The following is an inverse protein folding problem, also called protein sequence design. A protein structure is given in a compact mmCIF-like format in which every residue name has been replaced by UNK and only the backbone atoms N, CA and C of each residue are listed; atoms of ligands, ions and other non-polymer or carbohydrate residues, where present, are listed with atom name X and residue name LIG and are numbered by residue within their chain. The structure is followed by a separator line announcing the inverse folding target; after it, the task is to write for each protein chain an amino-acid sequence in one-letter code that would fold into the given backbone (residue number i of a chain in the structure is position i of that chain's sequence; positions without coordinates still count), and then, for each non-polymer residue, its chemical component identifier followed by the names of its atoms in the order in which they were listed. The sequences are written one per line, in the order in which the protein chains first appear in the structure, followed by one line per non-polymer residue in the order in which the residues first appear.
data_IF_191351629501
#
_entry.id   IF_191351629501
#
_cell.length_a   1.000
_cell.length_b   1.000
_cell.length_c   1.000
_cell.angle_alpha   90.00
_cell.angle_beta   90.00
_cell.angle_gamma   90.00
#
_symmetry.space_group_name_H-M   'P 1'
#
loop_
_entity.id
_entity.type
_entity.pdbx_description
1 polymer ?
#
# COMPACT_ATOMS: atom_id res chain seq x y z
N UNK A 1 24.71 0.43 29.02
CA UNK A 1 24.33 -0.10 27.63
C UNK A 1 23.47 0.86 26.96
N UNK A 2 24.17 2.19 26.00
CA UNK A 2 23.08 2.63 25.54
C UNK A 2 22.56 1.31 24.13
N UNK A 3 21.80 1.08 24.25
CA UNK A 3 20.47 0.40 23.28
C UNK A 3 20.60 0.90 22.10
N UNK A 4 20.66 0.70 21.01
CA UNK A 4 20.54 1.09 19.79
C UNK A 4 19.25 1.33 19.63
N UNK A 5 18.46 2.48 19.68
CA UNK A 5 16.76 2.88 19.63
C UNK A 5 16.78 2.65 18.45
N UNK A 6 17.52 2.84 17.42
CA UNK A 6 17.17 2.93 15.93
C UNK A 6 16.72 1.18 15.51
N UNK A 7 18.24 0.14 15.86
CA UNK A 7 18.28 -0.81 15.58
C UNK A 7 16.76 -1.61 16.66
N UNK A 8 16.40 -1.38 17.56
CA UNK A 8 15.28 -1.71 18.40
C UNK A 8 14.20 -1.48 17.53
N UNK A 9 13.88 -0.07 17.40
CA UNK A 9 12.54 0.51 16.35
C UNK A 9 12.52 -0.61 15.28
N UNK A 10 13.34 -0.85 14.45
CA UNK A 10 13.69 -1.55 13.02
C UNK A 10 13.04 -2.88 13.56
N UNK A 11 13.84 -3.99 14.41
CA UNK A 11 13.28 -4.80 14.75
C UNK A 11 11.52 -5.03 14.95
N UNK A 12 11.29 -4.46 15.74
CA UNK A 12 9.84 -4.34 16.19
C UNK A 12 9.16 -4.04 14.95
N UNK A 13 9.45 -3.02 14.11
CA UNK A 13 8.15 -2.64 12.99
C UNK A 13 8.41 -3.55 11.98
N UNK A 14 9.42 -4.50 11.56
CA UNK A 14 10.29 -5.86 10.56
C UNK A 14 8.72 -6.77 11.68
N UNK A 15 9.18 -7.37 12.67
CA UNK A 15 8.06 -8.08 13.88
C UNK A 15 7.00 -7.85 12.97
N UNK A 16 6.59 -6.62 13.75
CA UNK A 16 4.79 -6.03 13.55
C UNK A 16 4.46 -6.42 12.05
N UNK A 17 5.21 -5.60 10.90
CA UNK A 17 4.82 -6.02 9.51
C UNK A 17 4.25 -7.10 9.11
N UNK A 18 5.16 -8.47 9.77
CA UNK A 18 4.75 -9.44 9.55
C UNK A 18 3.43 -10.23 9.70
N UNK A 19 3.23 -9.94 11.36
CA UNK A 19 2.45 -10.03 12.52
C UNK A 19 1.06 -9.66 12.07
N UNK A 20 1.11 -8.22 11.84
CA UNK A 20 -0.26 -7.33 11.24
C UNK A 20 -0.77 -7.75 9.82
N UNK A 21 0.23 -8.11 8.51
CA UNK A 21 -0.17 -8.46 7.19
C UNK A 21 -0.92 -9.91 7.72
N UNK A 22 -0.52 -10.65 8.28
CA UNK A 22 -0.88 -11.99 8.20
C UNK A 22 -2.27 -12.28 9.13
N UNK A 23 -2.63 -11.35 10.11
CA UNK A 23 -3.54 -11.64 11.28
C UNK A 23 -3.99 -10.29 11.42
N UNK A 24 -3.83 -9.10 10.92
CA UNK A 24 -4.52 -8.17 10.96
C UNK A 24 -4.55 -7.24 12.42
N UNK A 25 -4.59 -5.68 12.66
CA UNK A 25 -4.85 -5.49 13.95
C UNK A 25 -5.55 -5.92 15.01
N UNK A 26 -6.82 -6.78 14.91
CA UNK A 26 -7.37 -6.93 15.84
C UNK A 26 -6.69 -8.63 16.43
N UNK A 27 -6.14 -9.25 15.49
CA UNK A 27 -6.10 -10.45 15.25
C UNK A 27 -4.26 -10.94 16.03
N UNK A 28 -3.64 -9.49 16.01
CA UNK A 28 -1.85 -9.51 16.54
C UNK A 28 -2.15 -9.11 18.02
N UNK A 29 -1.33 -9.60 18.67
CA UNK A 29 -0.82 -9.71 20.08
C UNK A 29 0.50 -8.94 19.93
N UNK A 30 0.86 -7.94 20.85
CA UNK A 30 1.93 -7.43 20.97
C UNK A 30 2.98 -8.07 22.04
N UNK A 31 2.21 -9.01 22.53
CA UNK A 31 3.24 -10.19 23.49
C UNK A 31 3.66 -11.31 22.28
N UNK A 32 3.71 -11.11 21.02
CA UNK A 32 3.99 -12.21 19.99
C UNK A 32 4.98 -10.93 19.02
N UNK A 33 4.27 -10.19 18.62
CA UNK A 33 5.43 -8.81 18.21
C UNK A 33 6.68 -8.74 19.15
N UNK A 34 6.67 -8.66 19.81
CA UNK A 34 7.93 -8.38 20.77
C UNK A 34 8.67 -9.89 20.81
N UNK A 35 7.88 -10.96 21.27
CA UNK A 35 8.76 -12.14 21.29
C UNK A 35 9.74 -12.41 19.80
N UNK A 36 8.96 -12.30 18.53
CA UNK A 36 9.18 -12.35 17.43
C UNK A 36 10.82 -11.33 17.18
N UNK A 37 10.63 -10.28 17.48
CA UNK A 37 11.39 -9.16 17.77
C UNK A 37 12.56 -9.55 18.20
N UNK A 38 12.61 -10.65 19.00
CA UNK A 38 13.54 -10.62 20.57
C UNK A 38 13.85 -9.19 21.29
N UNK A 39 12.67 -8.81 21.40
CA UNK A 39 12.25 -7.46 22.46
C UNK A 39 11.68 -7.19 23.30
N UNK A 40 12.12 -6.43 24.28
CA UNK A 40 10.89 -6.18 25.44
C UNK A 40 9.99 -5.35 24.98
N UNK A 41 8.66 -6.07 25.71
CA UNK A 41 7.45 -5.53 24.88
C UNK A 41 7.33 -4.20 25.41
N UNK A 42 7.84 -3.44 26.76
CA UNK A 42 7.14 -2.39 27.17
C UNK A 42 8.29 -1.56 25.98
N UNK A 43 9.17 -2.02 25.22
CA UNK A 43 9.85 -0.80 24.50
C UNK A 43 8.29 -0.32 23.00
N UNK A 44 7.44 -0.95 22.50
CA UNK A 44 6.90 -1.04 22.07
C UNK A 44 5.65 0.24 22.87
N UNK A 45 5.37 0.00 23.95
CA UNK A 45 4.69 1.05 24.08
C UNK A 45 5.78 2.50 24.51
N UNK A 46 6.63 1.95 24.85
CA UNK A 46 7.48 3.40 24.74
C UNK A 46 7.80 3.95 23.37
N UNK A 47 7.87 3.06 22.34
CA UNK A 47 8.16 4.08 21.09
C UNK A 47 7.13 3.94 20.13
N UNK A 48 5.41 3.30 20.33
CA UNK A 48 4.76 3.84 19.57
C UNK A 48 3.71 4.05 20.71
N UNK A 49 3.54 3.89 21.99
CA UNK A 49 2.30 4.14 22.85
C UNK A 49 1.25 3.00 22.94
N UNK A 50 1.34 2.44 22.05
CA UNK A 50 0.01 1.38 22.06
C UNK A 50 0.28 0.76 20.34
N UNK A 51 -1.17 -0.18 20.46
CA UNK A 51 -0.63 -1.31 18.94
C UNK A 51 -0.99 -0.99 18.00
N UNK A 52 -2.10 0.18 17.93
CA UNK A 52 -2.56 0.84 16.78
C UNK A 52 -1.62 1.87 16.15
N UNK A 53 -1.10 2.70 17.53
CA UNK A 53 0.52 3.57 16.62
C UNK A 53 1.57 2.69 16.12
N UNK A 54 1.61 1.85 16.94
CA UNK A 54 2.26 0.77 15.99
C UNK A 54 2.04 0.22 14.54
N UNK A 55 0.88 -0.11 14.45
CA UNK A 55 0.23 -0.58 13.04
C UNK A 55 0.34 0.70 12.24
N UNK A 56 0.63 2.09 12.96
CA UNK A 56 0.50 3.27 11.87
C UNK A 56 1.60 3.48 11.60
N UNK A 57 2.32 3.32 12.22
CA UNK A 57 4.23 2.98 12.29
C UNK A 57 4.92 1.85 11.08
N UNK A 58 3.84 1.01 11.38
CA UNK A 58 4.11 -0.31 10.33
C UNK A 58 3.75 0.41 8.97
N UNK A 59 2.09 0.33 8.60
CA UNK A 59 1.98 0.57 7.40
C UNK A 59 2.17 2.39 7.01
N UNK A 60 2.92 3.35 7.68
CA UNK A 60 3.58 4.31 7.02
C UNK A 60 4.76 4.03 6.44
N UNK A 61 5.85 3.06 7.13
CA UNK A 61 6.92 2.39 6.78
C UNK A 61 6.81 2.01 5.27
N UNK A 62 5.75 0.85 5.40
CA UNK A 62 5.26 -0.20 4.08
C UNK A 62 4.93 1.03 2.91
N UNK A 63 4.78 1.92 3.42
CA UNK A 63 4.07 3.03 2.31
C UNK A 63 5.23 3.81 1.93
N UNK A 64 6.32 4.01 2.62
CA UNK A 64 7.34 4.96 2.42
C UNK A 64 8.18 4.38 1.31
N UNK A 65 8.23 2.96 1.97
CA UNK A 65 9.52 1.78 1.00
C UNK A 65 8.80 1.99 -0.31
N UNK A 66 7.32 1.47 -0.72
CA UNK A 66 6.45 1.29 -1.78
C UNK A 66 7.34 2.49 -2.84
N UNK A 67 6.71 3.59 -1.86
CA UNK A 67 6.86 4.97 -2.29
C UNK A 67 7.70 5.54 -3.85
N UNK A 68 9.43 4.70 -3.13
CA UNK A 68 10.32 4.92 -2.97
C UNK A 68 10.80 3.68 -4.20
N UNK A 69 9.98 2.63 -5.01
CA UNK A 69 10.42 1.42 -5.14
C UNK A 69 9.46 1.89 -6.68
N UNK A 70 7.67 2.45 -6.85
CA UNK A 70 7.35 2.50 -7.81
C UNK A 70 7.41 4.10 -8.54
N UNK A 71 8.34 4.58 -8.94
CA UNK A 71 8.66 6.31 -9.81
C UNK A 71 7.50 5.87 -10.74
N UNK A 72 6.06 7.05 -11.01
CA UNK A 72 5.92 7.28 -12.17
C UNK A 72 6.83 8.41 -13.11
N UNK A 73 7.51 7.33 -14.20
CA UNK A 73 8.64 8.09 -15.13
C UNK A 73 7.73 8.20 -16.42
N UNK A 74 8.34 8.88 -17.16
CA UNK A 74 7.77 9.74 -18.48
C UNK A 74 6.61 10.22 -18.20
N UNK A 75 5.81 10.26 -19.80
CA UNK A 75 4.88 11.37 -19.87
C UNK A 75 3.62 10.61 -20.96
N UNK A 76 2.71 10.47 -20.72
CA UNK A 76 1.35 10.11 -21.56
C UNK A 76 0.98 9.22 -20.96
N UNK A 77 0.05 8.77 -21.68
CA UNK A 77 -0.87 6.67 -21.18
C UNK A 77 -0.02 5.97 -20.66
N UNK A 78 0.93 5.59 -21.78
CA UNK A 78 1.82 4.61 -21.83
C UNK A 78 2.80 4.49 -20.22
N UNK A 79 3.46 5.44 -19.64
CA UNK A 79 3.48 5.73 -18.53
C UNK A 79 3.08 5.71 -17.34
N UNK A 80 1.69 6.18 -17.37
CA UNK A 80 0.44 5.86 -16.35
C UNK A 80 0.34 4.16 -16.23
N UNK A 81 0.41 3.41 -17.26
CA UNK A 81 0.46 1.83 -17.96
C UNK A 81 1.68 1.36 -17.15
N UNK A 82 2.62 1.88 -17.41
CA UNK A 82 3.51 1.22 -16.50
C UNK A 82 3.94 0.87 -15.04
N UNK A 83 3.48 2.42 -14.62
CA UNK A 83 3.37 2.47 -12.95
C UNK A 83 2.06 1.58 -12.93
N UNK A 84 0.95 1.50 -12.88
CA UNK A 84 0.17 0.56 -12.87
C UNK A 84 1.14 -0.70 -12.63
N UNK A 85 1.71 -1.08 -14.04
CA UNK A 85 2.10 -2.55 -13.82
C UNK A 85 3.63 -2.64 -12.68
N UNK A 86 4.17 -1.66 -12.73
CA UNK A 86 5.20 -1.42 -11.50
C UNK A 86 4.90 -1.47 -9.95
N UNK A 87 3.49 -1.15 -9.61
CA UNK A 87 2.99 -1.00 -8.48
C UNK A 87 2.04 -2.16 -8.93
N UNK A 88 1.88 -2.89 -9.46
CA UNK A 88 0.93 -4.62 -9.13
C UNK A 88 2.48 -5.09 -9.00
N UNK A 89 3.56 -5.36 -9.57
CA UNK A 89 4.95 -5.81 -9.40
C UNK A 89 5.67 -6.22 -7.84
N UNK A 90 5.22 -4.72 -7.73
CA UNK A 90 6.07 -4.22 -6.29
C UNK A 90 5.08 -4.83 -5.06
N UNK A 91 3.51 -4.97 -5.00
CA UNK A 91 2.71 -5.77 -4.49
C UNK A 91 2.87 -7.29 -4.70
N UNK A 92 3.21 -7.50 -5.70
CA UNK A 92 4.04 -9.38 -5.82
C UNK A 92 4.74 -9.50 -4.87
N UNK A 93 6.01 -8.93 -5.18
CA UNK A 93 7.07 -9.01 -4.61
C UNK A 93 7.41 -8.88 -3.20
N UNK A 94 5.85 -7.69 -2.47
CA UNK A 94 6.01 -7.26 -0.94
C UNK A 94 4.59 -7.58 -1.20
N UNK A 95 3.68 -8.78 -0.66
CA UNK A 95 2.72 -9.03 -0.43
C UNK A 95 2.18 -8.13 1.07
N UNK A 96 2.68 -7.70 2.04
CA UNK A 96 2.46 -7.29 3.20
C UNK A 96 1.68 -6.02 3.27
N UNK A 97 2.13 -4.49 2.03
CA UNK A 97 1.65 -3.59 1.99
C UNK A 97 0.25 -3.95 1.44
N UNK A 98 -0.13 -4.66 0.42
CA UNK A 98 -1.56 -4.51 0.08
C UNK A 98 -2.41 -5.42 1.39
N UNK A 99 -1.78 -6.41 2.47
CA UNK A 99 -2.36 -6.88 3.16
C UNK A 99 -2.58 -5.89 4.55
N UNK A 100 -1.89 -5.16 4.76
CA UNK A 100 -2.06 -4.33 5.62
C UNK A 100 -3.37 -3.04 5.23
N UNK A 101 -2.99 -2.87 3.72
CA UNK A 101 -4.09 -2.13 3.57
C UNK A 101 -5.79 -2.45 3.51
N UNK A 102 -5.58 -3.48 3.22
CA UNK A 102 -6.88 -4.55 3.29
C UNK A 102 -7.53 -4.45 4.73
N UNK A 103 -6.30 -4.59 5.79
CA UNK A 103 -6.94 -5.16 7.41
C UNK A 103 -7.17 -3.48 7.86
N UNK A 104 -6.61 -2.54 7.35
CA UNK A 104 -7.15 -1.29 8.08
C UNK A 104 -8.49 -1.23 7.21
N UNK A 105 -8.24 -1.31 5.65
CA UNK A 105 -10.40 -0.88 5.42
C UNK A 105 -11.23 -1.65 6.02
N UNK A 106 -10.77 -3.22 6.46
CA UNK A 106 -12.04 -3.56 7.47
C UNK A 106 -12.19 -3.67 8.60
N UNK A 107 -10.69 -2.98 9.36
CA UNK A 107 -10.88 -2.93 10.88
C UNK A 107 -11.18 -1.46 11.31
N UNK A 108 -10.67 -0.58 10.53
CA UNK A 108 -11.06 0.58 10.63
C UNK A 108 -11.89 1.56 10.25
N UNK A 109 -12.12 1.15 8.81
CA UNK A 109 -13.58 1.12 7.61
C UNK A 109 -12.85 3.35 7.75
N UNK A 110 -14.53 4.00 7.62
CA UNK A 110 -14.14 5.56 7.46
C UNK A 110 -13.83 6.04 8.78
N UNK A 111 -12.36 7.15 8.53
CA UNK A 111 -12.51 7.92 10.17
C UNK A 111 -12.55 9.80 9.88
N UNK A 112 -14.22 9.39 9.74
CA UNK A 112 -14.83 11.20 9.53
C UNK A 112 -13.68 11.90 10.24
N UNK A 113 -13.72 12.98 9.84
CA UNK A 113 -12.63 13.88 10.57
C UNK A 113 -11.09 14.09 10.89
N UNK A 114 -10.68 13.31 10.55
CA UNK A 114 -9.06 13.14 10.65
C UNK A 114 -8.47 12.97 9.49
N UNK A 115 -7.80 13.94 9.34
CA UNK A 115 -6.48 14.45 8.17
C UNK A 115 -5.88 13.05 8.52
N UNK A 116 -5.69 12.23 7.39
CA UNK A 116 -4.82 11.09 7.25
C UNK A 116 -3.48 11.98 7.15
N UNK A 117 -2.63 11.42 7.65
CA UNK A 117 -1.03 11.90 7.28
C UNK A 117 -0.47 11.38 5.78
N UNK A 118 -1.18 10.59 5.20
CA UNK A 118 -0.98 9.96 3.44
C UNK A 118 -1.44 10.83 2.68
N UNK A 119 -1.90 11.58 3.13
CA UNK A 119 -3.12 13.01 2.01
C UNK A 119 -2.27 13.38 1.02
N UNK A 120 -0.92 13.68 1.68
CA UNK A 120 0.30 14.72 0.77
C UNK A 120 0.96 13.49 -0.12
N UNK A 121 1.31 12.69 -0.24
CA UNK A 121 1.31 11.42 -0.84
C UNK A 121 0.62 11.22 -2.10
N UNK A 122 -0.44 11.19 -1.57
CA UNK A 122 -1.53 10.47 -2.31
C UNK A 122 -1.79 12.07 -3.29
N UNK A 123 -1.71 12.83 -3.15
CA UNK A 123 -1.80 14.52 -3.77
C UNK A 123 -0.54 14.83 -4.57
N UNK A 124 0.27 14.27 -3.94
CA UNK A 124 1.65 14.74 -5.10
C UNK A 124 1.60 13.61 -5.95
N UNK A 125 0.84 12.14 -6.33
CA UNK A 125 0.90 11.41 -7.19
C UNK A 125 0.07 11.22 -7.90
N UNK A 126 -0.93 11.66 -7.47
CA UNK A 126 -2.14 12.28 -8.56
C UNK A 126 -1.60 13.36 -9.31
N UNK A 127 -0.83 14.25 -8.48
CA UNK A 127 -0.21 15.71 -9.86
C UNK A 127 0.65 15.21 -10.42
N UNK A 128 1.40 13.97 -10.39
CA UNK A 128 2.35 13.29 -11.08
C UNK A 128 1.53 12.67 -12.60
N UNK A 129 0.31 12.07 -12.32
CA UNK A 129 -0.54 11.41 -13.10
C UNK A 129 -1.13 12.40 -14.18
N UNK A 130 -0.95 13.50 -13.46
CA UNK A 130 -1.84 14.64 -14.06
C UNK A 130 -0.92 15.37 -15.03
N UNK A 131 0.81 15.21 -14.36
CA UNK A 131 1.91 15.92 -15.41
C UNK A 131 1.60 15.27 -16.27
N UNK A 132 1.75 13.65 -16.71
CA UNK A 132 2.16 13.10 -17.56
C UNK A 132 0.92 12.79 -18.15
N UNK A 133 -0.41 13.03 -17.72
CA UNK A 133 -1.48 13.36 -19.15
C UNK A 133 -2.49 14.25 -18.94
N UNK A 134 -1.76 15.80 -19.20
CA UNK A 134 -2.10 16.92 -18.84
C UNK A 134 -4.12 17.48 -19.50
N UNK A 135 -4.31 16.26 -19.97
CA UNK A 135 -5.66 16.31 -20.42
C UNK A 135 -6.33 16.02 -19.31
N UNK A 136 -6.18 15.35 -18.30
CA UNK A 136 -7.02 15.12 -17.02
C UNK A 136 -7.13 16.14 -16.49
N UNK A 137 -8.15 16.65 -15.42
CA UNK A 137 -8.31 17.40 -14.07
C UNK A 137 -7.78 16.85 -13.22
N UNK A 138 -7.60 17.83 -12.56
CA UNK A 138 -7.04 17.49 -11.02
C UNK A 138 -7.85 16.37 -10.18
N UNK A 139 -9.09 16.11 -10.25
CA UNK A 139 -10.17 14.89 -9.69
C UNK A 139 -10.38 14.14 -10.44
N UNK A 140 -10.09 14.15 -11.54
CA UNK A 140 -10.08 12.74 -12.33
C UNK A 140 -8.63 12.09 -12.28
N UNK A 141 -7.13 13.00 -12.44
CA UNK A 141 -5.99 12.00 -12.01
C UNK A 141 -5.98 11.65 -10.39
N UNK A 142 -6.62 11.88 -9.44
CA UNK A 142 -6.80 11.29 -8.51
C UNK A 142 -7.13 10.30 -8.52
N UNK A 143 -8.91 10.23 -9.05
CA UNK A 143 -9.91 9.01 -9.47
C UNK A 143 -8.76 7.62 -10.00
N UNK A 144 -8.24 8.28 -10.89
CA UNK A 144 -7.15 7.36 -11.62
C UNK A 144 -6.47 6.55 -10.49
N UNK A 145 -5.54 7.38 -9.93
CA UNK A 145 -5.04 6.87 -8.71
C UNK A 145 -5.36 5.36 -7.60
N UNK A 146 -6.48 6.42 -7.12
CA UNK A 146 -7.49 5.18 -6.54
C UNK A 146 -7.59 4.34 -7.57
N UNK A 147 -8.01 4.29 -8.48
CA UNK A 147 -8.61 3.15 -9.40
C UNK A 147 -7.41 1.85 -9.67
N UNK A 148 -6.38 2.94 -10.32
CA UNK A 148 -5.23 1.77 -10.28
C UNK A 148 -4.98 1.03 -8.90
N UNK A 149 -4.63 1.76 -7.93
CA UNK A 149 -4.72 1.50 -6.35
C UNK A 149 -5.26 0.26 -6.48
N UNK A 150 -6.68 0.25 -6.59
CA UNK A 150 -7.35 -0.70 -6.01
C UNK A 150 -7.56 -2.14 -7.24
N UNK A 151 -7.09 -1.76 -8.29
CA UNK A 151 -6.92 -2.70 -9.76
C UNK A 151 -5.68 -3.60 -8.94
N UNK A 152 -4.87 -3.06 -8.66
CA UNK A 152 -3.90 -4.06 -8.07
C UNK A 152 -3.93 -4.42 -7.03
N UNK A 153 -4.62 -4.46 -5.71
CA UNK A 153 -4.86 -4.61 -4.36
C UNK A 153 -5.85 -5.39 -4.48
N UNK A 154 -6.77 -5.45 -5.08
CA UNK A 154 -7.78 -6.19 -5.68
C UNK A 154 -7.74 -7.68 -5.94
N UNK A 155 -6.33 -7.97 -6.44
CA UNK A 155 -5.96 -9.09 -6.76
C UNK A 155 -5.52 -10.42 -5.38
N UNK A 156 -4.95 -9.44 -4.49
CA UNK A 156 -4.60 -9.74 -3.45
C UNK A 156 -5.69 -10.02 -2.12
N UNK A 157 -6.69 -9.31 -2.31
CA UNK A 157 -7.60 -8.91 -1.07
C UNK A 157 -8.88 -10.05 -2.00
N UNK A 158 -8.80 -10.56 -2.79
CA UNK A 158 -10.04 -11.33 -3.52
C UNK A 158 -9.25 -12.75 -4.30
N UNK A 159 -8.24 -13.34 -3.88
CA UNK A 159 -7.29 -13.94 -4.55
C UNK A 159 -8.64 -15.41 -5.54
N UNK A 160 -9.54 -15.80 -4.34
CA UNK A 160 -10.64 -16.81 -4.65
C UNK A 160 -11.71 -16.02 -6.32
N UNK A 161 -11.81 -14.90 -5.92
CA UNK A 161 -12.52 -14.15 -7.10
C UNK A 161 -12.07 -14.34 -8.45
N UNK A 162 -10.75 -13.97 -8.30
CA UNK A 162 -9.59 -14.02 -9.69
C UNK A 162 -9.52 -15.47 -10.13
N UNK A 163 -9.23 -16.04 -9.24
CA UNK A 163 -9.49 -17.56 -9.51
C UNK A 163 -10.55 -18.35 -10.04
N UNK A 164 -11.82 -17.58 -9.63
CA UNK A 164 -13.21 -18.48 -10.46
C UNK A 164 -13.67 -17.45 -11.27
N UNK A 165 -13.46 -16.28 -11.55
CA UNK A 165 -13.58 -15.62 -12.23
C UNK A 165 -13.12 -15.67 -14.07
N UNK A 166 -11.85 -15.93 -13.62
CA UNK A 166 -10.79 -15.62 -15.09
C UNK A 166 -9.81 -16.60 -15.04
N UNK A 167 -9.38 -17.10 -13.69
CA UNK A 167 -8.23 -17.96 -13.48
C UNK A 167 -7.03 -17.73 -14.30
N UNK A 168 -7.10 -16.72 -14.37
CA UNK A 168 -5.48 -16.22 -14.23
C UNK A 168 -4.09 -15.79 -13.42
N UNK A 169 -3.24 -16.66 -14.43
CA UNK A 169 -2.19 -16.19 -13.68
C UNK A 169 -1.89 -14.55 -13.64
N UNK A 170 -0.31 -14.96 -12.74
CA UNK A 170 0.42 -13.65 -12.39
C UNK A 170 0.55 -12.28 -13.17
N UNK A 171 0.72 -12.90 -14.30
CA UNK A 171 1.34 -12.47 -15.85
C UNK A 171 -0.07 -11.65 -16.67
N UNK A 172 -0.87 -12.05 -17.00
CA UNK A 172 -2.24 -12.56 -17.49
C UNK A 172 -2.66 -10.98 -16.82
N UNK A 173 -2.90 -11.12 -15.27
CA UNK A 173 -3.23 -9.90 -14.01
C UNK A 173 -2.40 -9.00 -14.59
N UNK A 174 -0.89 -8.78 -14.46
CA UNK A 174 -0.62 -7.94 -14.65
C UNK A 174 -0.50 -7.18 -15.48
N UNK A 175 -0.39 -8.07 -16.74
CA UNK A 175 -1.20 -6.65 -18.19
C UNK A 175 -2.80 -6.74 -18.38
N UNK A 176 -3.34 -7.06 -17.99
CA UNK A 176 -4.86 -6.54 -17.57
C UNK A 176 -4.71 -5.10 -16.61
N UNK A 177 -4.11 -4.97 -15.95
CA UNK A 177 -3.97 -3.74 -14.77
C UNK A 177 -3.47 -2.83 -15.56
N UNK A 178 -2.26 -3.02 -16.44
CA UNK A 178 -1.72 -2.04 -17.22
C UNK A 178 -2.62 -1.79 -18.56
N UNK A 179 -3.37 -2.42 -19.54
CA UNK A 179 -4.35 -2.22 -20.58
C UNK A 179 -5.45 -1.36 -19.54
N UNK A 180 -6.15 -1.51 -18.71
CA UNK A 180 -7.05 -1.11 -17.88
C UNK A 180 -6.80 0.27 -17.30
N UNK A 181 -5.84 0.70 -16.84
CA UNK A 181 -4.89 2.23 -16.30
C UNK A 181 -5.14 2.49 -17.55
N UNK A 182 -4.18 2.06 -18.26
CA UNK A 182 -3.78 3.46 -19.84
C UNK A 182 -5.16 3.68 -20.23
N UNK A 183 -6.58 3.01 -20.60
CA UNK A 183 -7.84 2.79 -20.97
C UNK A 183 -8.40 3.85 -20.10
N UNK A 184 -8.28 3.99 -18.81
CA UNK A 184 -8.60 4.85 -17.92
C UNK A 184 -7.84 6.53 -18.03
N UNK A 185 -6.54 6.41 -18.32
CA UNK A 185 -6.00 7.77 -18.75
C UNK A 185 -6.20 8.13 -20.30
N UNK A 186 -6.58 7.54 -20.56
CA UNK A 186 -6.88 8.18 -22.49
C UNK A 186 -8.20 9.11 -21.97
N UNK A 187 -9.03 8.61 -20.77
CA UNK A 187 -10.37 9.45 -20.46
C UNK A 187 -11.63 8.63 -21.66
N UNK A 188 -12.78 9.11 -21.68
CA UNK A 188 -14.19 8.54 -22.38
C UNK A 188 -13.87 9.21 -23.72
N UNK A 189 -13.23 9.21 -24.73
CA UNK A 189 -13.53 9.09 -26.07
C UNK A 189 -11.92 9.37 -26.57
N UNK A 190 -10.98 8.10 -27.12
CA UNK A 190 -10.40 8.08 -28.52
C UNK A 190 -11.26 6.74 -29.24
#
# INVERSE_FOLDING_TARGET
MAWDTARTRTLLLDAATEQFAQKGLAGTRVDAVARDAGVNKERIYQYFGNKEGLFDAVLLRALECFLMAVPLEGNGIAAVGEFAGCLFDEYTARPQLPRLLAWEGLERGDREGVTDPRAGACAENAALIRAACPQLSGPEATQLLLSIVTLATGWWALPQLGEIMSGDGVDARRAAVVAQASAMAAGPGQ
#
